data_IF_417686670345
#
_entry.id   IF_417686670345
#
_cell.length_a   1.000
_cell.length_b   1.000
_cell.length_c   1.000
_cell.angle_alpha   90.00
_cell.angle_beta   90.00
_cell.angle_gamma   90.00
#
_symmetry.space_group_name_H-M   'P 1'
#
loop_
_entity.id
_entity.type
_entity.pdbx_description
1 polymer ?
#
# COMPACT_ATOMS: atom_id res chain seq x y z
N UNK A 1 1.66 17.45 8.27
CA UNK A 1 2.68 16.12 8.31
C UNK A 1 1.47 14.70 7.81
N UNK A 2 1.90 14.22 6.52
CA UNK A 2 1.50 13.57 5.69
C UNK A 2 1.34 12.29 7.07
N UNK A 3 -0.06 12.01 7.66
CA UNK A 3 -0.30 10.87 8.20
C UNK A 3 -1.21 9.75 7.82
N UNK A 4 -0.66 8.65 7.46
CA UNK A 4 -1.65 7.05 7.18
C UNK A 4 -2.46 6.32 8.30
N UNK A 5 -3.08 6.34 8.55
CA UNK A 5 -3.79 5.14 9.36
C UNK A 5 -3.84 3.83 8.44
N UNK A 6 -3.99 2.73 10.09
CA UNK A 6 -3.70 1.35 9.16
C UNK A 6 -5.01 0.60 9.61
N UNK A 7 -5.93 0.33 9.36
CA UNK A 7 -6.59 -0.88 10.12
C UNK A 7 -7.03 -2.23 9.73
N UNK A 8 -7.83 -3.06 10.08
CA UNK A 8 -7.98 -4.24 9.24
C UNK A 8 -9.76 -4.17 9.05
N UNK A 9 -10.04 -5.46 8.93
CA UNK A 9 -11.58 -6.18 8.81
C UNK A 9 -11.89 -5.82 10.21
N UNK A 10 -13.35 -6.49 10.86
CA UNK A 10 -13.73 -6.50 11.85
C UNK A 10 -13.20 -7.51 12.42
N UNK A 11 -12.93 -8.07 13.79
CA UNK A 11 -12.53 -9.55 14.15
C UNK A 11 -11.47 -10.10 13.45
N UNK A 12 -10.50 -9.66 12.96
CA UNK A 12 -9.50 -10.12 12.38
C UNK A 12 -8.48 -11.13 12.80
N UNK A 13 -8.11 -12.39 12.04
CA UNK A 13 -7.47 -13.01 12.58
C UNK A 13 -5.87 -12.63 13.14
N UNK A 14 -5.23 -13.74 14.17
CA UNK A 14 -3.71 -13.61 14.24
C UNK A 14 -3.08 -13.52 12.71
N UNK A 15 -2.99 -14.10 11.89
CA UNK A 15 -2.69 -13.93 10.59
C UNK A 15 -2.47 -12.39 9.80
N UNK A 16 -3.93 -11.55 10.12
CA UNK A 16 -4.10 -10.53 9.31
C UNK A 16 -3.46 -9.61 10.75
N UNK A 17 -3.44 -9.61 11.69
CA UNK A 17 -2.95 -8.60 12.91
C UNK A 17 -1.28 -8.67 12.47
N UNK A 18 -0.33 -9.82 12.13
CA UNK A 18 1.07 -10.41 12.44
C UNK A 18 1.45 -9.47 10.82
N UNK A 19 0.63 -9.87 9.67
CA UNK A 19 0.82 -9.12 8.36
C UNK A 19 0.52 -7.49 8.53
N UNK A 20 -0.57 -6.99 9.25
CA UNK A 20 -0.83 -5.40 9.48
C UNK A 20 0.47 -4.99 10.12
N UNK A 21 1.25 -5.35 11.44
CA UNK A 21 2.18 -4.86 11.88
C UNK A 21 3.28 -4.66 11.28
N UNK A 22 3.91 -5.47 10.08
CA UNK A 22 4.38 -5.86 9.27
C UNK A 22 4.51 -4.76 7.91
N UNK A 23 3.15 -4.96 7.31
CA UNK A 23 3.15 -3.99 6.45
C UNK A 23 3.34 -2.20 6.97
N UNK A 24 2.85 -1.96 7.96
CA UNK A 24 2.93 -0.95 8.86
C UNK A 24 4.16 -0.47 8.24
N UNK A 25 5.10 -1.10 8.56
CA UNK A 25 6.11 -0.41 8.34
C UNK A 25 6.83 0.38 6.83
N UNK A 26 5.94 -0.39 5.81
CA UNK A 26 6.32 0.57 4.66
C UNK A 26 5.49 1.67 4.33
N UNK A 27 4.73 2.31 4.95
CA UNK A 27 4.55 3.43 5.17
C UNK A 27 4.97 4.17 6.19
N UNK A 28 5.68 4.93 5.97
CA UNK A 28 6.20 6.39 6.99
C UNK A 28 5.71 7.28 7.66
N UNK A 29 6.03 7.33 8.90
CA UNK A 29 4.97 8.61 9.56
C UNK A 29 3.24 7.58 9.51
N UNK A 30 3.30 6.25 9.79
CA UNK A 30 1.30 5.58 9.42
C UNK A 30 1.43 5.44 11.70
N UNK A 31 0.37 4.84 11.41
CA UNK A 31 -0.19 4.05 12.66
C UNK A 31 -1.17 3.89 12.40
N UNK A 32 -0.75 2.43 13.49
CA UNK A 32 -2.37 1.21 13.21
C UNK A 32 -3.08 1.12 14.37
N UNK A 33 -4.18 1.36 13.94
CA UNK A 33 -5.78 1.69 14.60
C UNK A 33 -5.91 0.88 14.49
N UNK A 34 -6.62 -0.20 15.82
CA UNK A 34 -7.48 -1.45 16.28
C UNK A 34 -9.39 -0.61 15.60
N UNK A 35 -9.60 -1.77 14.91
CA UNK A 35 -11.12 -1.90 14.04
C UNK A 35 -11.75 -2.32 15.04
N UNK A 36 -11.86 -2.65 16.42
CA UNK A 36 -12.90 -2.87 17.28
C UNK A 36 -13.91 -3.05 16.81
N UNK A 37 -15.42 -3.03 17.24
CA UNK A 37 -16.56 -2.64 17.04
C UNK A 37 -17.31 -1.39 16.29
N UNK A 38 -16.11 -0.44 16.04
CA UNK A 38 -16.55 0.98 15.50
C UNK A 38 -17.40 0.68 13.69
N UNK A 39 -18.23 1.29 13.33
CA UNK A 39 -18.67 1.68 12.34
C UNK A 39 -17.28 2.32 11.24
N UNK A 40 -17.61 2.16 10.58
CA UNK A 40 -16.78 2.44 9.62
C UNK A 40 -16.70 4.00 9.01
N UNK A 41 -18.14 5.08 9.01
CA UNK A 41 -18.24 6.08 9.32
C UNK A 41 -17.60 6.53 10.18
N UNK A 42 -17.60 6.39 11.77
CA UNK A 42 -16.99 6.80 12.83
C UNK A 42 -15.54 6.74 12.55
N UNK A 43 -14.99 5.50 11.98
CA UNK A 43 -13.22 5.62 11.95
C UNK A 43 -13.09 6.89 11.04
N UNK A 44 -13.33 6.78 10.12
CA UNK A 44 -13.65 8.08 8.93
C UNK A 44 -13.63 9.39 9.55
N UNK A 45 -14.73 9.59 10.14
CA UNK A 45 -14.96 10.83 11.44
C UNK A 45 -13.74 11.01 12.39
N UNK A 46 -13.17 9.80 13.02
CA UNK A 46 -12.30 10.35 13.92
C UNK A 46 -10.95 10.26 12.76
N UNK A 47 -10.18 9.81 11.72
CA UNK A 47 -9.59 9.91 10.26
C UNK A 47 -9.37 11.72 10.28
N UNK A 48 -10.33 12.40 10.10
CA UNK A 48 -10.92 13.37 9.37
C UNK A 48 -10.75 14.20 10.87
N UNK A 49 -10.62 14.43 12.09
CA UNK A 49 -10.59 14.95 12.81
C UNK A 49 -8.99 14.58 13.16
N UNK A 50 -8.71 14.41 13.02
CA UNK A 50 -7.16 14.19 13.76
C UNK A 50 -5.87 14.15 12.36
N UNK A 51 -6.55 14.52 11.27
CA UNK A 51 -6.22 15.37 9.72
C UNK A 51 -5.50 14.48 9.43
N UNK A 52 -5.64 13.53 9.48
CA UNK A 52 -5.08 11.99 8.57
C UNK A 52 -5.15 11.93 7.42
N UNK A 53 -4.87 11.85 6.68
CA UNK A 53 -4.57 12.17 4.60
C UNK A 53 -5.23 10.65 4.20
N UNK A 54 -4.43 9.65 4.79
CA UNK A 54 -4.85 8.58 4.01
C UNK A 54 -5.48 7.29 5.11
N UNK A 55 -6.60 6.47 4.75
CA UNK A 55 -7.07 5.57 5.25
C UNK A 55 -6.64 4.44 4.23
N UNK A 56 -5.64 3.23 5.31
CA UNK A 56 -5.74 2.32 4.75
C UNK A 56 -6.72 0.94 5.56
N UNK A 57 -7.73 0.15 4.71
CA UNK A 57 -8.29 -0.89 4.91
C UNK A 57 -7.56 -2.14 4.45
N UNK A 58 -7.43 -3.15 5.25
CA UNK A 58 -7.24 -4.64 4.84
C UNK A 58 -7.93 -5.80 5.26
N UNK A 59 -8.55 -6.55 4.34
CA UNK A 59 -9.34 -7.89 4.69
C UNK A 59 -8.45 -8.58 4.46
N UNK A 60 -9.39 -9.70 5.23
CA UNK A 60 -8.80 -11.19 4.59
C UNK A 60 -9.81 -12.12 4.42
N UNK A 61 -9.61 -12.98 3.53
CA UNK A 61 -10.54 -14.48 3.51
C UNK A 61 -9.90 -15.39 3.95
N UNK A 62 -10.57 -16.21 5.15
CA UNK A 62 -10.13 -17.46 5.34
C UNK A 62 -9.27 -17.47 6.34
N UNK A 63 -8.33 -16.33 7.12
CA UNK A 63 -7.01 -15.84 8.20
C UNK A 63 -6.22 -15.46 6.67
N UNK A 64 -6.17 -15.16 5.46
CA UNK A 64 -5.57 -14.65 4.88
C UNK A 64 -5.89 -13.51 4.15
N UNK A 65 -4.28 -12.01 3.82
CA UNK A 65 -4.71 -10.93 3.51
C UNK A 65 -5.24 -10.89 2.07
N UNK A 66 -6.18 -10.63 1.52
CA UNK A 66 -6.77 -10.67 0.08
C UNK A 66 -7.32 -9.21 -0.20
N UNK A 67 -7.81 -8.31 0.62
CA UNK A 67 -7.89 -6.98 -0.03
C UNK A 67 -7.25 -5.80 0.77
N UNK A 68 -6.71 -5.00 -0.01
CA UNK A 68 -5.83 -3.69 0.73
C UNK A 68 -6.91 -2.59 -0.17
N UNK A 69 -7.34 -1.55 0.97
CA UNK A 69 -8.15 -0.52 0.32
C UNK A 69 -7.75 0.73 0.48
N UNK A 70 -7.30 1.79 -0.13
CA UNK A 70 -6.27 3.02 -0.08
C UNK A 70 -7.58 4.09 -0.21
N UNK A 71 -7.98 5.08 0.69
CA UNK A 71 -8.90 6.25 0.43
C UNK A 71 -8.45 7.27 1.16
N UNK A 72 -8.08 8.20 0.30
CA UNK A 72 -7.79 9.33 0.36
C UNK A 72 -8.69 10.46 1.03
N UNK A 73 -8.57 10.55 2.20
CA UNK A 73 -9.18 11.50 3.30
C UNK A 73 -9.24 13.27 2.74
N UNK A 74 -10.33 13.95 3.05
CA UNK A 74 -11.73 13.79 3.60
C UNK A 74 -12.59 13.26 2.66
N UNK A 75 -12.45 13.51 1.39
CA UNK A 75 -12.91 13.12 -0.13
C UNK A 75 -12.03 12.54 -1.70
N UNK A 76 -11.04 12.36 -1.12
CA UNK A 76 -10.34 12.10 -2.10
C UNK A 76 -10.90 10.63 -2.96
N UNK A 77 -9.90 10.05 -3.70
CA UNK A 77 -10.56 8.63 -4.29
C UNK A 77 -9.88 7.12 -3.53
N UNK A 78 -10.88 6.32 -3.72
CA UNK A 78 -10.60 5.15 -2.82
C UNK A 78 -10.59 4.00 -4.26
N UNK A 79 -8.63 3.86 -4.58
CA UNK A 79 -8.73 2.23 -4.80
C UNK A 79 -8.40 1.29 -3.64
N UNK A 80 -9.45 0.23 -4.55
CA UNK A 80 -9.18 -1.48 -3.86
C UNK A 80 -8.44 -2.34 -4.91
N UNK A 81 -7.72 -2.95 -4.09
CA UNK A 81 -6.47 -3.51 -4.76
C UNK A 81 -6.99 -5.56 -3.91
N UNK A 82 -6.91 -6.34 -4.79
CA UNK A 82 -6.76 -7.91 -4.41
C UNK A 82 -4.89 -7.69 -3.84
N UNK A 83 -5.22 -8.40 -2.93
CA UNK A 83 -3.59 -9.00 -2.57
C UNK A 83 -3.16 -10.12 -2.78
N UNK A 84 -2.06 -10.63 -3.80
CA UNK A 84 -1.81 -12.09 -3.31
C UNK A 84 -0.02 -12.59 -3.44
N UNK A 85 0.12 -13.32 -3.37
CA UNK A 85 1.70 -13.44 -3.62
C UNK A 85 2.16 -12.87 -2.15
N UNK A 86 1.83 -12.72 -1.47
CA UNK A 86 2.29 -12.06 0.08
C UNK A 86 3.40 -12.85 0.35
N UNK A 87 4.49 -12.44 0.36
CA UNK A 87 5.72 -13.25 1.38
C UNK A 87 6.37 -12.48 2.89
N UNK A 88 6.19 -12.64 3.93
CA UNK A 88 6.21 -12.21 4.90
C UNK A 88 7.72 -12.22 5.35
N UNK A 89 8.52 -11.65 4.83
CA UNK A 89 10.06 -12.00 5.44
C UNK A 89 10.16 -11.58 7.06
N UNK A 90 10.70 -12.55 7.68
CA UNK A 90 10.58 -12.70 9.16
C UNK A 90 12.29 -12.09 9.08
N UNK A 91 12.07 -10.30 9.65
CA UNK A 91 13.61 -10.19 9.74
C UNK A 91 14.16 -10.43 10.86
N UNK A 92 15.35 -10.70 11.09
CA UNK A 92 16.63 -10.91 12.45
C UNK A 92 16.23 -8.97 12.83
N UNK A 93 16.45 -9.02 14.19
CA UNK A 93 16.09 -7.91 15.18
C UNK A 93 17.05 -6.93 14.39
N UNK A 94 17.93 -6.83 13.97
CA UNK A 94 19.21 -5.83 13.52
C UNK A 94 18.43 -4.69 12.34
N UNK A 95 17.75 -5.46 11.49
CA UNK A 95 16.49 -4.36 10.13
C UNK A 95 15.46 -3.26 10.96
N UNK A 96 15.76 -2.91 12.39
CA UNK A 96 14.39 -2.16 12.71
C UNK A 96 15.11 -0.77 12.66
N UNK A 97 16.32 -0.51 12.89
CA UNK A 97 16.75 0.46 13.35
C UNK A 97 16.63 1.36 11.92
N UNK A 98 16.81 0.50 10.59
CA UNK A 98 16.28 1.33 8.87
C UNK A 98 15.02 1.90 9.21
N UNK A 99 13.91 1.44 9.48
CA UNK A 99 12.38 2.16 9.40
C UNK A 99 12.08 3.51 9.67
N UNK A 100 13.09 4.10 10.37
CA UNK A 100 13.03 5.65 10.65
C UNK A 100 13.31 6.36 9.34
N UNK A 101 14.06 5.75 8.54
CA UNK A 101 14.26 6.57 7.34
C UNK A 101 13.31 6.93 6.31
N UNK A 102 13.31 8.21 5.53
CA UNK A 102 12.11 8.23 4.66
C UNK A 102 12.37 7.39 3.23
N UNK A 103 11.88 6.56 2.66
CA UNK A 103 12.19 5.42 1.62
C UNK A 103 12.08 6.42 0.30
N UNK A 104 12.91 6.26 -0.25
CA UNK A 104 12.79 6.29 -1.70
C UNK A 104 12.06 5.54 -2.77
N UNK A 105 10.77 6.72 -2.98
CA UNK A 105 9.77 5.71 -4.03
C UNK A 105 9.84 5.67 -5.29
N UNK A 106 9.56 4.71 -5.98
CA UNK A 106 10.41 3.73 -7.50
C UNK A 106 8.69 3.47 -7.73
N UNK A 107 8.30 4.18 -9.09
CA UNK A 107 7.22 3.41 -9.56
C UNK A 107 7.86 3.20 -10.93
N UNK A 108 7.39 2.71 -11.33
CA UNK A 108 8.04 2.13 -13.55
C UNK A 108 6.28 0.98 -13.41
N UNK A 109 6.77 0.83 -14.99
CA UNK A 109 5.94 -0.19 -15.89
C UNK A 109 4.06 0.18 -15.46
N UNK A 110 3.73 1.31 -14.92
CA UNK A 110 2.24 2.24 -14.85
C UNK A 110 1.98 3.26 -15.91
N UNK A 111 2.44 2.88 -17.28
CA UNK A 111 2.03 4.31 -17.90
C UNK A 111 0.76 4.33 -18.39
N UNK A 112 -0.17 3.48 -18.48
CA UNK A 112 -1.45 4.01 -19.06
C UNK A 112 -2.38 4.90 -17.94
N UNK A 113 -3.54 5.34 -18.44
CA UNK A 113 -4.24 6.49 -17.54
C UNK A 113 -4.50 6.16 -16.58
N UNK A 114 -5.08 4.42 -16.30
CA UNK A 114 -5.07 4.25 -15.27
C UNK A 114 -3.75 3.81 -14.02
N UNK A 115 -3.20 3.58 -14.85
CA UNK A 115 -1.32 3.04 -14.25
C UNK A 115 -1.23 4.46 -13.61
N UNK A 116 -1.04 5.75 -14.38
CA UNK A 116 -0.52 6.80 -13.85
C UNK A 116 -1.62 7.75 -12.72
N UNK A 117 -2.83 6.71 -12.37
CA UNK A 117 -3.74 7.49 -11.76
C UNK A 117 -3.55 6.70 -10.33
N UNK A 118 -3.06 5.67 -10.24
CA UNK A 118 -3.09 4.38 -9.27
C UNK A 118 -1.37 4.92 -8.98
N UNK A 119 -0.45 5.47 -10.15
CA UNK A 119 0.99 6.30 -9.39
C UNK A 119 0.56 7.56 -8.58
N UNK A 120 -0.37 8.28 -9.01
CA UNK A 120 -0.60 9.57 -8.41
C UNK A 120 -1.32 8.80 -6.76
N UNK A 121 -2.32 8.09 -6.33
CA UNK A 121 -2.55 7.74 -5.24
C UNK A 121 -1.52 7.17 -4.57
N UNK A 122 -0.76 6.19 -5.43
CA UNK A 122 0.35 5.88 -4.14
C UNK A 122 1.58 6.65 -4.18
N UNK A 123 1.99 7.64 -4.50
CA UNK A 123 2.85 8.69 -4.16
C UNK A 123 2.41 9.51 -2.94
N UNK A 124 1.01 9.91 -3.36
CA UNK A 124 0.47 10.94 -1.83
C UNK A 124 0.01 9.94 -0.32
N UNK A 125 0.80 8.74 -0.39
CA UNK A 125 1.11 7.69 0.62
C UNK A 125 2.38 8.11 1.14
N UNK A 126 3.21 8.56 0.68
CA UNK A 126 4.47 8.47 1.10
C UNK A 126 5.32 10.38 0.98
N UNK A 127 5.36 10.42 1.70
CA UNK A 127 6.34 12.05 2.05
C UNK A 127 7.94 11.79 1.25
N UNK A 128 8.29 13.43 1.06
CA UNK A 128 9.05 13.70 -0.26
C UNK A 128 10.64 12.68 0.77
N UNK A 129 11.19 11.91 0.30
CA UNK A 129 12.65 11.23 0.76
C UNK A 129 13.47 12.01 0.26
N UNK A 130 14.58 12.02 1.40
CA UNK A 130 16.07 12.68 0.58
C UNK A 130 16.67 11.75 -0.02
N UNK A 131 17.69 12.31 -0.83
CA UNK A 131 18.35 11.71 -2.42
C UNK A 131 19.56 10.75 -1.40
N UNK A 132 19.70 10.77 0.00
CA UNK A 132 20.87 9.99 0.67
C UNK A 132 20.04 8.93 1.23
N UNK A 133 18.59 8.39 1.19
CA UNK A 133 17.93 7.82 1.29
C UNK A 133 18.54 6.12 1.07
N UNK A 134 18.82 5.47 1.97
CA UNK A 134 18.85 3.59 1.68
C UNK A 134 18.23 3.21 1.69
N UNK A 135 16.69 3.47 1.67
CA UNK A 135 15.61 2.61 2.48
C UNK A 135 14.69 2.62 0.71
N UNK A 136 14.28 1.96 -0.10
CA UNK A 136 13.78 1.97 -1.19
C UNK A 136 12.28 1.23 -1.30
N UNK A 137 11.35 2.05 -1.66
CA UNK A 137 9.96 0.80 -1.91
C UNK A 137 9.84 0.77 -3.57
N UNK A 138 9.35 0.04 -4.01
CA UNK A 138 9.32 -0.14 -5.45
C UNK A 138 7.83 -0.89 -6.00
N UNK A 139 7.17 0.48 -6.65
CA UNK A 139 6.03 -0.22 -7.15
C UNK A 139 6.11 -0.65 -9.12
N UNK A 140 6.08 -1.78 -9.21
CA UNK A 140 6.37 -2.09 -10.46
C UNK A 140 5.23 -2.46 -11.50
N UNK A 141 4.70 -2.37 -12.28
CA UNK A 141 3.79 -2.67 -13.27
C UNK A 141 3.96 -4.23 -14.29
N UNK A 142 3.67 -5.46 -13.90
CA UNK A 142 3.99 -6.60 -13.93
C UNK A 142 2.19 -7.04 -14.56
N UNK A 143 2.15 -6.92 -15.93
CA UNK A 143 0.61 -7.35 -16.44
C UNK A 143 -0.32 -6.51 -16.13
N UNK A 144 -1.36 -7.07 -15.01
CA UNK A 144 -2.21 -6.56 -14.18
C UNK A 144 -2.01 -6.46 -13.18
N UNK A 145 -0.67 -7.02 -12.46
CA UNK A 145 -0.88 -6.72 -10.70
C UNK A 145 0.86 -5.78 -11.01
N UNK A 146 0.53 -5.08 -9.48
CA UNK A 146 1.42 -4.46 -9.05
C UNK A 146 2.13 -4.65 -8.37
N UNK A 147 3.43 -5.36 -8.43
CA UNK A 147 4.83 -5.83 -7.92
C UNK A 147 5.18 -4.83 -6.68
N UNK A 148 4.93 -5.18 -5.17
CA UNK A 148 5.49 -4.07 -4.15
C UNK A 148 6.72 -4.77 -3.60
N UNK A 149 8.01 -4.06 -3.87
CA UNK A 149 8.84 -4.84 -3.17
C UNK A 149 9.29 -3.65 -2.10
N UNK A 150 10.50 -3.63 -0.94
CA UNK A 150 11.24 -2.66 -0.22
C UNK A 150 12.57 -3.05 -0.14
N UNK A 151 13.14 -2.79 -0.59
CA UNK A 151 14.99 -2.66 -1.11
C UNK A 151 15.32 -1.86 0.09
N UNK A 152 17.19 -2.25 0.92
CA UNK A 152 17.82 -1.46 1.44
C UNK A 152 19.12 -1.17 0.78
N UNK A 153 19.62 -0.02 0.69
CA UNK A 153 21.01 0.29 -0.08
C UNK A 153 22.02 -0.29 0.90
N UNK A 154 22.69 -1.29 0.70
CA UNK A 154 24.44 -1.75 0.96
C UNK A 154 25.36 -1.33 0.12
N UNK A 155 26.53 -0.61 0.97
CA UNK A 155 27.43 0.07 0.28
C UNK A 155 28.48 -1.31 0.94
N UNK A 156 29.20 -1.96 -0.11
CA UNK A 156 29.79 -2.47 -0.48
C UNK A 156 31.39 -1.83 0.75
N UNK A 157 32.31 -2.05 1.48
CA UNK A 157 33.68 -1.60 1.74
C UNK A 157 34.59 -1.38 0.02
N UNK A 158 35.39 -0.60 0.00
CA UNK A 158 36.59 -0.66 -0.47
C UNK A 158 36.47 -0.39 -1.86
N UNK A 159 36.03 -0.55 -2.57
CA UNK A 159 35.81 -0.45 -4.37
C UNK A 159 34.36 -0.08 -4.78
N UNK A 160 34.22 1.50 -5.02
CA UNK A 160 33.46 2.09 -5.09
C UNK A 160 32.18 1.54 -6.11
N UNK A 161 32.19 0.67 -7.13
CA UNK A 161 31.96 0.26 -8.03
C UNK A 161 30.62 -1.09 -7.86
N UNK A 162 30.51 -1.57 -6.58
CA UNK A 162 28.91 -2.74 -6.68
C UNK A 162 28.03 -1.87 -5.28
N UNK A 163 27.01 -1.62 -6.03
CA UNK A 163 26.13 -1.62 -4.83
C UNK A 163 25.16 -2.58 -5.55
N UNK A 164 24.73 -3.09 -3.61
CA UNK A 164 23.90 -4.07 -3.43
C UNK A 164 22.43 -3.46 -2.95
N UNK A 165 21.36 -4.24 -3.75
CA UNK A 165 20.46 -4.25 -2.78
C UNK A 165 19.67 -5.27 -1.70
N UNK A 166 19.38 -4.66 -0.63
CA UNK A 166 18.93 -6.51 -0.04
C UNK A 166 17.18 -6.26 0.05
N UNK A 167 17.01 -7.28 -0.25
CA UNK A 167 15.68 -7.11 -0.17
C UNK A 167 15.41 -7.33 1.25
N UNK A 168 14.21 -6.49 1.79
CA UNK A 168 14.18 -6.52 3.21
C UNK A 168 12.49 -6.83 3.38
N UNK A 169 11.37 -6.13 2.74
CA UNK A 169 10.26 -6.26 3.24
C UNK A 169 9.56 -6.52 2.14
N UNK A 170 7.66 -6.85 3.28
CA UNK A 170 6.93 -8.29 2.58
C UNK A 170 6.60 -7.39 0.79
N UNK A 171 6.99 -8.69 -0.04
CA UNK A 171 6.63 -8.78 -1.25
C UNK A 171 5.12 -9.30 -1.63
N UNK A 172 4.58 -8.44 -2.35
CA UNK A 172 3.41 -8.74 -2.07
C UNK A 172 2.52 -7.93 -3.96
N UNK A 173 1.61 -9.00 -4.19
CA UNK A 173 0.80 -8.54 -5.65
C UNK A 173 -0.42 -7.72 -5.49
N UNK A 174 -0.28 -6.68 -6.15
CA UNK A 174 -1.55 -5.63 -6.08
C UNK A 174 -1.88 -5.77 -7.07
N UNK A 175 -3.32 -6.34 -6.89
CA UNK A 175 -4.45 -6.41 -8.38
C UNK A 175 -5.12 -5.20 -8.49
N UNK A 176 -5.15 -4.08 -9.25
CA UNK A 176 -6.44 -3.06 -8.56
C UNK A 176 -7.97 -3.44 -9.79
N UNK A 177 -8.93 -3.56 -8.60
CA UNK A 177 -10.18 -3.91 -9.53
C UNK A 177 -11.20 -2.83 -9.10
N UNK A 178 -11.04 -1.95 -8.58
CA UNK A 178 -12.25 -0.82 -8.46
C UNK A 178 -11.22 0.42 -8.26
N UNK A 179 -11.86 1.30 -8.80
CA UNK A 179 -11.31 3.40 -8.32
C UNK A 179 -12.69 3.83 -8.22
N UNK A 180 -13.70 4.77 -6.80
CA UNK A 180 -14.47 5.54 -6.84
C UNK A 180 -13.67 6.91 -6.75
N UNK A 181 -14.49 7.90 -6.47
CA UNK A 181 -13.85 9.17 -6.70
C UNK A 181 -15.31 9.61 -5.16
N UNK A 182 -14.32 9.12 -4.41
CA UNK A 182 -14.86 9.16 -2.87
C UNK A 182 -14.60 8.58 -1.71
N UNK A 183 -14.45 8.68 -0.91
CA UNK A 183 -14.20 7.60 0.89
C UNK A 183 -14.83 6.39 0.34
N UNK A 184 -14.52 5.63 1.32
CA UNK A 184 -14.95 3.91 1.35
C UNK A 184 -16.00 3.81 1.93
N UNK A 185 -16.98 4.76 3.09
CA UNK A 185 -18.29 4.53 3.40
C UNK A 185 -19.20 5.74 2.52
N UNK A 186 -19.05 5.93 1.48
CA UNK A 186 -19.84 6.49 0.20
C UNK A 186 -20.00 5.89 -0.20
N UNK A 187 -21.98 5.46 -0.12
CA UNK A 187 -22.64 4.69 -0.66
C UNK A 187 -22.78 4.82 -1.89
N UNK A 188 -22.62 6.26 -2.40
CA UNK A 188 -23.59 6.72 -3.80
C UNK A 188 -22.02 7.07 -4.48
N UNK A 189 -21.03 7.05 -4.47
CA UNK A 189 -19.53 7.51 -4.85
C UNK A 189 -19.39 6.60 -6.86
N UNK A 190 -19.16 7.90 -7.49
CA UNK A 190 -18.95 7.48 -8.69
C UNK A 190 -17.92 6.76 -8.71
N UNK A 191 -17.99 5.78 -9.86
CA UNK A 191 -16.96 4.69 -10.30
C UNK A 191 -16.37 5.53 -10.93
N UNK A 192 -14.66 5.53 -11.15
CA UNK A 192 -14.13 6.21 -11.84
C UNK A 192 -13.68 5.10 -12.68
N UNK A 193 -13.11 3.34 -11.95
CA UNK A 193 -13.15 2.34 -12.84
C UNK A 193 -13.83 1.50 -12.20
N UNK A 194 -13.73 0.38 -13.07
CA UNK A 194 -13.59 -0.61 -12.14
C UNK A 194 -13.70 -2.18 -13.10
N UNK A 195 -12.99 -3.39 -12.48
CA UNK A 195 -13.11 -4.24 -13.44
C UNK A 195 -13.84 -5.26 -13.77
N UNK A 196 -14.45 -5.05 -15.18
CA UNK A 196 -15.88 -6.34 -15.99
C UNK A 196 -15.19 -7.02 -16.00
N UNK A 197 -15.92 -8.32 -15.11
CA UNK A 197 -15.45 -10.24 -15.32
C UNK A 197 -16.26 -10.10 -16.46
N UNK A 198 -17.02 -9.48 -17.12
CA UNK A 198 -18.01 -10.52 -17.97
C UNK A 198 -17.38 -10.52 -19.62
N UNK A 199 -16.46 -9.27 -20.01
CA UNK A 199 -16.47 -8.48 -21.26
C UNK A 199 -15.20 -10.22 -21.59
N UNK A 200 -15.79 -10.67 -23.10
CA UNK A 200 -14.76 -12.09 -23.26
C UNK A 200 -13.71 -11.46 -23.93
N UNK A 201 -13.37 -10.32 -24.43
CA UNK A 201 -12.25 -9.26 -24.88
C UNK A 201 -11.07 -9.39 -23.88
N UNK A 202 -11.22 -10.05 -22.59
CA UNK A 202 -10.47 -9.46 -21.47
C UNK A 202 -8.64 -9.98 -21.81
N UNK A 203 -8.27 -10.40 -22.90
CA UNK A 203 -7.30 -10.82 -23.11
C UNK A 203 -6.04 -9.80 -23.21
N UNK A 204 -6.83 -8.33 -23.43
CA UNK A 204 -5.73 -7.11 -24.01
C UNK A 204 -6.28 -6.06 -23.17
N UNK A 205 -6.99 -5.65 -22.22
CA UNK A 205 -6.62 -4.35 -21.39
C UNK A 205 -5.39 -4.91 -20.38
N UNK A 206 -4.24 -4.34 -20.22
CA UNK A 206 -3.04 -3.91 -19.57
C UNK A 206 -3.13 -2.67 -18.59
N UNK A 207 -2.61 -3.28 -17.62
CA UNK A 207 -2.57 -1.65 -17.32
C UNK A 207 -1.00 -1.20 -16.60
#
# INVERSE_FOLDING_TARGET
>A
MLRTFLTTSRNPSLNLISFTKKLINLFPQSKKINRGRKFLTSLISYCVENEVKNLLVIYELKGNPNCLIISHLPSGPSVYFKISNYNILIFKNDINIFFSDLPILLISNLNTPIGSRISKIITNLYPKSSNNSKRIISYVGLSNNIVCNQYLFQKKNYNNENMKLKNIGPRFFLRPFKIILGNISEINSNVEWIITTLIQSKRRMII
#
